data_IF_867165618123
#
_entry.id   IF_867165618123
#
_cell.length_a   1.000
_cell.length_b   1.000
_cell.length_c   1.000
_cell.angle_alpha   90.00
_cell.angle_beta   90.00
_cell.angle_gamma   90.00
#
_symmetry.space_group_name_H-M   'P 1'
#
loop_
_entity.id
_entity.type
_entity.pdbx_description
1 polymer ?
2 non-polymer ?
3 water ?
#
# COMPACT_ATOMS: atom_id res chain seq x y z
N UNK A 5 -1.58 33.68 -3.26
CA UNK A 5 -0.67 34.85 -3.12
C UNK A 5 0.68 34.47 -2.49
N UNK A 6 0.65 33.60 -1.48
CA UNK A 6 1.87 33.03 -0.94
C UNK A 6 2.45 32.03 -1.96
N UNK A 7 3.77 32.09 -2.17
CA UNK A 7 4.50 31.10 -2.98
C UNK A 7 3.68 30.44 -4.09
N UNK A 8 3.24 31.21 -5.08
CA UNK A 8 2.33 30.71 -6.12
C UNK A 8 2.77 29.42 -6.83
N UNK A 9 4.06 29.32 -7.13
CA UNK A 9 4.56 28.16 -7.90
C UNK A 9 4.38 26.87 -7.12
N UNK A 10 4.52 26.92 -5.79
CA UNK A 10 4.23 25.74 -4.97
C UNK A 10 2.79 25.26 -5.16
N UNK A 11 1.84 26.20 -5.12
CA UNK A 11 0.41 25.87 -5.29
C UNK A 11 0.06 25.45 -6.72
N UNK A 12 0.77 26.00 -7.69
CA UNK A 12 0.68 25.56 -9.09
C UNK A 12 1.10 24.09 -9.21
N UNK A 13 2.20 23.72 -8.55
CA UNK A 13 2.67 22.34 -8.63
C UNK A 13 1.74 21.42 -7.84
N UNK A 14 1.28 21.87 -6.67
CA UNK A 14 0.37 21.10 -5.86
C UNK A 14 -0.89 20.82 -6.66
N UNK A 15 -1.36 21.84 -7.36
CA UNK A 15 -2.61 21.72 -8.10
C UNK A 15 -2.44 20.66 -9.17
N UNK A 16 -1.31 20.73 -9.88
CA UNK A 16 -0.95 19.75 -10.90
C UNK A 16 -0.82 18.31 -10.37
N UNK A 17 -0.09 18.16 -9.29
CA UNK A 17 0.08 16.86 -8.63
C UNK A 17 -1.27 16.28 -8.18
N UNK A 18 -2.01 17.04 -7.38
CA UNK A 18 -3.25 16.60 -6.78
C UNK A 18 -4.38 16.37 -7.77
N UNK A 19 -4.36 17.05 -8.92
CA UNK A 19 -5.39 16.84 -9.95
C UNK A 19 -4.98 15.85 -11.02
N UNK A 20 -3.72 15.43 -10.97
CA UNK A 20 -3.21 14.38 -11.82
C UNK A 20 -2.93 14.79 -13.24
N UNK A 21 -2.74 16.08 -13.48
CA UNK A 21 -2.52 16.57 -14.84
C UNK A 21 -1.04 16.60 -15.16
N UNK A 22 -0.65 15.76 -16.14
CA UNK A 22 0.74 15.56 -16.49
C UNK A 22 1.33 16.79 -17.18
N UNK A 23 0.54 17.43 -18.03
CA UNK A 23 1.00 18.62 -18.73
C UNK A 23 1.33 19.77 -17.79
N UNK A 24 0.40 20.10 -16.91
CA UNK A 24 0.57 21.17 -15.94
C UNK A 24 1.78 20.91 -15.04
N UNK A 25 1.97 19.65 -14.64
CA UNK A 25 3.13 19.29 -13.83
C UNK A 25 4.41 19.54 -14.60
N UNK A 26 4.45 19.09 -15.85
CA UNK A 26 5.66 19.24 -16.65
C UNK A 26 5.96 20.72 -16.95
N UNK A 27 4.93 21.51 -17.25
CA UNK A 27 5.10 22.95 -17.48
C UNK A 27 5.68 23.71 -16.28
N UNK A 28 5.25 23.36 -15.08
CA UNK A 28 5.72 24.04 -13.88
C UNK A 28 7.13 23.55 -13.54
N UNK A 29 7.40 22.25 -13.71
CA UNK A 29 8.73 21.70 -13.37
C UNK A 29 9.84 22.27 -14.26
N UNK A 30 9.50 22.52 -15.51
CA UNK A 30 10.41 23.16 -16.45
C UNK A 30 10.84 24.53 -15.90
N UNK A 31 9.90 25.29 -15.36
CA UNK A 31 10.18 26.63 -14.85
C UNK A 31 11.12 26.65 -13.65
N UNK A 32 11.12 25.59 -12.84
CA UNK A 32 12.10 25.50 -11.74
C UNK A 32 13.32 24.60 -12.02
N UNK A 33 13.69 24.40 -13.28
CA UNK A 33 14.91 23.63 -13.63
C UNK A 33 15.00 22.19 -13.12
N UNK A 34 13.86 21.51 -13.16
CA UNK A 34 13.81 20.13 -12.70
C UNK A 34 14.71 19.23 -13.53
N UNK A 35 15.35 18.28 -12.86
CA UNK A 35 16.12 17.23 -13.51
C UNK A 35 15.16 16.11 -13.87
N UNK A 36 15.61 15.13 -14.64
CA UNK A 36 14.75 14.01 -15.02
C UNK A 36 14.33 13.17 -13.79
N UNK A 37 15.25 12.87 -12.88
CA UNK A 37 14.86 12.15 -11.66
C UNK A 37 13.88 12.94 -10.76
N UNK A 38 13.99 14.26 -10.74
CA UNK A 38 13.03 15.10 -10.04
C UNK A 38 11.65 15.00 -10.70
N UNK A 39 11.60 14.97 -12.03
CA UNK A 39 10.33 14.82 -12.73
C UNK A 39 9.71 13.47 -12.42
N UNK A 40 10.53 12.44 -12.52
CA UNK A 40 10.17 11.08 -12.14
C UNK A 40 9.57 11.01 -10.73
N UNK A 41 10.24 11.63 -9.76
CA UNK A 41 9.79 11.58 -8.37
C UNK A 41 8.41 12.22 -8.25
N UNK A 42 8.23 13.40 -8.84
CA UNK A 42 6.99 14.15 -8.68
C UNK A 42 5.81 13.44 -9.38
N UNK A 43 6.11 12.73 -10.45
CA UNK A 43 5.09 12.01 -11.18
C UNK A 43 4.63 10.82 -10.36
N UNK A 44 5.51 10.24 -9.55
CA UNK A 44 5.10 9.15 -8.66
C UNK A 44 4.15 9.66 -7.61
N UNK A 45 4.43 10.86 -7.07
CA UNK A 45 3.51 11.45 -6.09
C UNK A 45 2.16 11.68 -6.78
N UNK A 46 2.20 12.28 -7.94
CA UNK A 46 1.02 12.47 -8.76
C UNK A 46 0.23 11.16 -9.01
N UNK A 47 0.93 10.09 -9.32
CA UNK A 47 0.28 8.78 -9.53
C UNK A 47 -0.54 8.32 -8.33
N UNK A 48 -0.02 8.56 -7.13
CA UNK A 48 -0.75 8.27 -5.90
C UNK A 48 -2.09 9.01 -5.78
N UNK A 49 -2.10 10.29 -6.13
CA UNK A 49 -3.35 11.05 -6.20
C UNK A 49 -4.32 10.52 -7.26
N UNK A 50 -3.83 10.23 -8.45
CA UNK A 50 -4.67 9.64 -9.49
C UNK A 50 -5.30 8.31 -9.01
N UNK A 51 -4.49 7.44 -8.42
CA UNK A 51 -4.95 6.11 -8.02
C UNK A 51 -5.99 6.11 -6.89
N UNK A 52 -6.03 7.16 -6.09
CA UNK A 52 -6.90 7.19 -4.93
C UNK A 52 -8.21 7.98 -5.12
N UNK A 53 -8.40 8.53 -6.32
CA UNK A 53 -9.70 9.04 -6.72
C UNK A 53 -9.97 10.48 -6.36
N UNK A 54 -11.10 10.95 -6.85
CA UNK A 54 -11.46 12.34 -6.79
C UNK A 54 -11.73 12.88 -5.38
N UNK A 55 -12.43 12.11 -4.56
CA UNK A 55 -12.74 12.62 -3.23
C UNK A 55 -11.46 12.70 -2.36
N UNK A 56 -10.56 11.73 -2.53
CA UNK A 56 -9.28 11.71 -1.83
C UNK A 56 -8.50 12.97 -2.18
N UNK A 57 -8.53 13.36 -3.44
CA UNK A 57 -7.80 14.53 -3.89
C UNK A 57 -8.44 15.81 -3.34
N UNK A 58 -9.76 15.83 -3.21
CA UNK A 58 -10.49 16.92 -2.58
C UNK A 58 -10.10 17.09 -1.10
N UNK A 59 -10.04 15.97 -0.37
CA UNK A 59 -9.76 15.99 1.07
C UNK A 59 -8.32 16.45 1.32
N UNK A 60 -7.40 16.01 0.48
CA UNK A 60 -6.02 16.47 0.60
C UNK A 60 -5.91 17.95 0.27
N UNK A 61 -6.75 18.44 -0.63
CA UNK A 61 -6.80 19.86 -0.94
C UNK A 61 -7.29 20.66 0.26
N UNK A 62 -8.23 20.08 0.98
CA UNK A 62 -8.78 20.67 2.20
C UNK A 62 -7.69 20.84 3.23
N UNK A 63 -6.86 19.81 3.40
CA UNK A 63 -5.77 19.87 4.36
C UNK A 63 -4.82 20.99 3.96
N UNK A 64 -4.45 21.04 2.68
CA UNK A 64 -3.50 22.07 2.22
C UNK A 64 -4.06 23.47 2.45
N UNK A 65 -5.35 23.66 2.17
CA UNK A 65 -6.01 24.95 2.34
C UNK A 65 -6.10 25.33 3.84
N UNK A 66 -6.36 24.40 4.76
CA UNK A 66 -6.47 24.82 6.19
C UNK A 66 -5.08 25.04 6.80
N UNK A 67 -4.05 24.27 6.43
CA UNK A 67 -2.69 24.54 6.90
C UNK A 67 -2.19 25.88 6.36
N UNK A 68 -2.44 26.11 5.08
CA UNK A 68 -1.99 27.33 4.39
C UNK A 68 -2.64 28.61 4.93
N UNK A 69 -3.89 28.51 5.36
CA UNK A 69 -4.65 29.65 5.85
C UNK A 69 -4.75 29.64 7.38
N UNK A 70 -3.95 28.80 8.03
CA UNK A 70 -3.94 28.71 9.48
C UNK A 70 -3.34 29.97 10.10
N UNK A 71 -3.44 30.07 11.42
CA UNK A 71 -2.97 31.24 12.16
C UNK A 71 -1.45 31.34 12.07
N UNK A 72 -0.75 30.21 12.23
CA UNK A 72 0.72 30.22 12.16
C UNK A 72 1.28 30.31 10.74
N UNK A 73 0.40 30.49 9.74
CA UNK A 73 0.79 30.88 8.40
C UNK A 73 0.47 32.35 8.14
N UNK A 93 7.41 33.84 0.68
CA UNK A 93 8.02 32.59 1.10
C UNK A 93 6.98 31.58 1.56
N UNK A 94 7.26 30.30 1.33
CA UNK A 94 6.36 29.24 1.76
C UNK A 94 6.20 29.30 3.29
N UNK A 95 4.98 29.15 3.75
CA UNK A 95 4.73 29.09 5.17
C UNK A 95 5.48 27.89 5.74
N UNK A 96 6.26 28.09 6.81
CA UNK A 96 7.02 27.00 7.42
C UNK A 96 6.16 25.78 7.77
N UNK A 97 4.91 26.00 8.19
CA UNK A 97 4.01 24.89 8.51
C UNK A 97 3.65 24.07 7.27
N UNK A 98 3.59 24.72 6.12
CA UNK A 98 3.35 23.99 4.86
C UNK A 98 4.55 23.12 4.49
N UNK A 99 5.75 23.70 4.54
CA UNK A 99 6.99 22.97 4.29
C UNK A 99 7.12 21.76 5.21
N UNK A 100 6.79 21.97 6.48
CA UNK A 100 6.85 20.89 7.45
C UNK A 100 5.87 19.77 7.11
N UNK A 101 4.69 20.13 6.61
CA UNK A 101 3.68 19.15 6.24
C UNK A 101 4.22 18.31 5.10
N UNK A 102 4.86 18.97 4.14
CA UNK A 102 5.40 18.30 2.95
C UNK A 102 6.62 17.44 3.33
N UNK A 103 7.48 17.96 4.20
CA UNK A 103 8.64 17.21 4.69
C UNK A 103 8.23 15.92 5.39
N UNK A 104 7.21 15.99 6.22
CA UNK A 104 6.67 14.82 6.91
C UNK A 104 5.97 13.84 5.95
N UNK A 105 5.21 14.38 5.01
CA UNK A 105 4.55 13.54 4.00
C UNK A 105 5.57 12.68 3.27
N UNK A 106 6.74 13.25 3.00
CA UNK A 106 7.77 12.57 2.22
C UNK A 106 8.71 11.72 3.09
N UNK A 107 9.10 12.22 4.25
CA UNK A 107 10.17 11.58 5.07
C UNK A 107 9.77 11.10 6.46
N UNK A 108 8.61 11.53 6.96
CA UNK A 108 8.14 11.10 8.25
C UNK A 108 7.58 9.69 8.21
N UNK A 109 7.35 9.12 9.38
CA UNK A 109 6.56 7.91 9.48
C UNK A 109 5.10 8.29 9.21
N UNK A 110 4.26 7.34 8.82
CA UNK A 110 2.84 7.63 8.64
C UNK A 110 2.25 8.27 9.88
N UNK A 111 2.56 7.74 11.07
CA UNK A 111 2.02 8.27 12.30
C UNK A 111 2.42 9.73 12.49
N UNK A 112 3.68 10.05 12.20
CA UNK A 112 4.17 11.44 12.30
C UNK A 112 3.43 12.38 11.37
N UNK A 113 3.29 11.99 10.10
CA UNK A 113 2.55 12.78 9.13
C UNK A 113 1.09 12.97 9.55
N UNK A 114 0.41 11.88 9.91
CA UNK A 114 -1.02 11.94 10.22
C UNK A 114 -1.25 12.74 11.50
N UNK A 115 -0.39 12.55 12.49
CA UNK A 115 -0.46 13.32 13.74
C UNK A 115 -0.42 14.82 13.47
N UNK A 116 0.48 15.21 12.58
CA UNK A 116 0.66 16.61 12.19
C UNK A 116 -0.57 17.18 11.49
N UNK A 117 -1.20 16.37 10.63
CA UNK A 117 -2.45 16.77 9.98
C UNK A 117 -3.56 17.01 11.02
N UNK A 118 -3.61 16.14 12.04
CA UNK A 118 -4.63 16.20 13.08
C UNK A 118 -4.56 17.49 13.90
N UNK A 119 -3.39 18.13 13.95
CA UNK A 119 -3.26 19.44 14.59
C UNK A 119 -4.04 20.55 13.89
N UNK A 120 -4.35 20.35 12.61
CA UNK A 120 -5.06 21.35 11.80
C UNK A 120 -6.49 20.96 11.42
N UNK A 121 -6.72 19.66 11.28
CA UNK A 121 -7.99 19.13 10.82
C UNK A 121 -8.03 17.68 11.22
N UNK A 122 -8.68 17.41 12.35
CA UNK A 122 -8.71 16.07 12.92
C UNK A 122 -10.04 15.36 12.65
N UNK A 123 -10.70 15.70 11.54
CA UNK A 123 -11.88 14.96 11.09
C UNK A 123 -11.44 13.57 10.63
N UNK A 124 -12.08 12.51 11.13
CA UNK A 124 -11.59 11.14 10.91
C UNK A 124 -11.38 10.72 9.45
N UNK A 125 -12.27 11.07 8.52
CA UNK A 125 -12.07 10.70 7.12
C UNK A 125 -10.90 11.45 6.48
N UNK A 126 -10.62 12.65 6.99
CA UNK A 126 -9.46 13.42 6.54
C UNK A 126 -8.17 12.76 6.96
N UNK A 127 -8.13 12.25 8.20
CA UNK A 127 -6.97 11.52 8.70
C UNK A 127 -6.83 10.14 8.02
N UNK A 128 -7.94 9.45 7.81
CA UNK A 128 -7.90 8.17 7.09
C UNK A 128 -7.36 8.37 5.68
N UNK A 129 -7.85 9.41 5.01
CA UNK A 129 -7.41 9.74 3.67
C UNK A 129 -5.93 10.10 3.63
N UNK A 130 -5.48 10.86 4.63
CA UNK A 130 -4.10 11.29 4.73
C UNK A 130 -3.19 10.08 4.85
N UNK A 131 -3.61 9.12 5.66
CA UNK A 131 -2.84 7.91 5.87
C UNK A 131 -2.75 7.06 4.61
N UNK A 132 -3.84 7.02 3.83
CA UNK A 132 -3.86 6.26 2.56
C UNK A 132 -2.84 6.86 1.57
N UNK A 133 -2.86 8.16 1.39
CA UNK A 133 -1.94 8.83 0.47
C UNK A 133 -0.51 8.68 0.94
N UNK A 134 -0.30 8.84 2.23
CA UNK A 134 1.03 8.64 2.83
C UNK A 134 1.55 7.23 2.60
N UNK A 135 0.72 6.23 2.87
CA UNK A 135 1.09 4.85 2.60
C UNK A 135 1.39 4.65 1.12
N UNK A 136 0.63 5.31 0.25
CA UNK A 136 0.88 5.18 -1.19
C UNK A 136 2.24 5.74 -1.58
N UNK A 137 2.60 6.95 -1.16
CA UNK A 137 3.87 7.53 -1.58
C UNK A 137 5.06 6.79 -0.96
N UNK A 138 4.90 6.30 0.27
CA UNK A 138 5.94 5.49 0.91
C UNK A 138 6.18 4.18 0.16
N UNK A 139 5.10 3.58 -0.33
CA UNK A 139 5.16 2.33 -1.09
C UNK A 139 5.69 2.52 -2.50
N UNK A 140 5.32 3.63 -3.14
CA UNK A 140 5.64 3.83 -4.55
C UNK A 140 7.03 4.41 -4.76
N UNK A 141 7.46 5.30 -3.86
CA UNK A 141 8.69 6.05 -4.07
C UNK A 141 9.86 5.31 -3.45
N UNK A 142 10.92 5.18 -4.24
CA UNK A 142 12.20 4.71 -3.74
C UNK A 142 12.85 5.78 -2.91
N UNK A 143 13.93 5.41 -2.21
CA UNK A 143 14.77 6.36 -1.54
C UNK A 143 15.24 7.46 -2.49
N UNK A 144 15.65 7.08 -3.69
CA UNK A 144 16.09 8.04 -4.71
C UNK A 144 14.95 8.99 -5.14
N UNK A 145 13.73 8.47 -5.24
CA UNK A 145 12.57 9.29 -5.59
C UNK A 145 12.35 10.33 -4.49
N UNK A 146 12.48 9.90 -3.23
CA UNK A 146 12.14 10.76 -2.11
C UNK A 146 13.13 11.89 -2.02
N UNK A 147 14.41 11.56 -2.24
CA UNK A 147 15.50 12.56 -2.27
C UNK A 147 15.25 13.63 -3.31
N UNK A 148 14.91 13.15 -4.50
CA UNK A 148 14.69 14.01 -5.66
C UNK A 148 13.41 14.85 -5.53
N UNK A 149 12.38 14.33 -4.87
CA UNK A 149 11.20 15.14 -4.56
C UNK A 149 11.59 16.32 -3.64
N UNK A 150 12.46 16.05 -2.66
CA UNK A 150 12.90 17.06 -1.74
C UNK A 150 13.79 18.12 -2.39
N UNK A 151 14.70 17.71 -3.30
CA UNK A 151 15.53 18.69 -4.01
C UNK A 151 14.68 19.54 -4.95
N UNK A 152 13.63 18.94 -5.49
CA UNK A 152 12.72 19.66 -6.39
C UNK A 152 11.92 20.69 -5.62
N UNK A 153 11.43 20.31 -4.46
CA UNK A 153 10.69 21.23 -3.61
C UNK A 153 11.56 22.42 -3.18
N UNK A 154 12.84 22.18 -2.90
CA UNK A 154 13.77 23.30 -2.64
C UNK A 154 13.87 24.25 -3.85
N UNK A 155 13.87 23.74 -5.08
CA UNK A 155 13.86 24.61 -6.26
C UNK A 155 12.57 25.43 -6.37
N UNK A 156 11.46 24.85 -5.90
CA UNK A 156 10.19 25.56 -5.79
C UNK A 156 10.29 26.69 -4.76
N UNK A 157 10.78 26.40 -3.54
CA UNK A 157 10.70 27.34 -2.43
C UNK A 157 11.63 28.54 -2.62
N UNK A 158 12.68 28.33 -3.41
CA UNK A 158 13.66 29.37 -3.68
C UNK A 158 13.45 30.02 -5.06
N UNK A 159 12.40 29.65 -5.78
CA UNK A 159 12.14 30.22 -7.11
C UNK A 159 11.66 31.65 -6.93
N UNK A 160 12.01 32.57 -7.82
CA UNK A 160 11.37 33.89 -7.81
C UNK A 160 9.85 33.79 -8.03
N UNK A 161 9.38 32.73 -8.66
CA UNK A 161 7.95 32.47 -8.77
C UNK A 161 7.28 32.11 -7.44
N UNK A 162 8.10 31.85 -6.44
CA UNK A 162 7.64 31.62 -5.08
C UNK A 162 7.79 32.88 -4.26
N UNK A 163 8.99 33.47 -4.29
CA UNK A 163 9.31 34.60 -3.40
C UNK A 163 8.89 35.97 -3.93
N UNK A 164 8.87 36.12 -5.26
CA UNK A 164 8.47 37.36 -5.91
C UNK A 164 7.18 37.15 -6.70
N UNK B 5 10.76 -11.93 -5.51
CA UNK B 5 10.93 -10.80 -6.48
C UNK B 5 9.55 -10.29 -6.95
N UNK B 6 8.66 -11.23 -7.25
CA UNK B 6 7.28 -10.90 -7.61
C UNK B 6 6.53 -10.47 -6.35
N UNK B 7 5.65 -9.47 -6.51
CA UNK B 7 4.71 -9.04 -5.47
C UNK B 7 5.19 -9.24 -4.03
N UNK B 8 6.27 -8.57 -3.63
CA UNK B 8 6.87 -8.82 -2.30
C UNK B 8 5.89 -8.76 -1.14
N UNK B 9 4.96 -7.80 -1.15
CA UNK B 9 4.07 -7.62 0.00
C UNK B 9 3.19 -8.85 0.22
N UNK B 10 2.76 -9.50 -0.87
CA UNK B 10 2.00 -10.75 -0.74
C UNK B 10 2.80 -11.80 0.05
N UNK B 11 4.07 -11.97 -0.31
CA UNK B 11 4.95 -12.94 0.34
C UNK B 11 5.34 -12.54 1.76
N UNK B 12 5.37 -11.23 2.05
CA UNK B 12 5.54 -10.73 3.41
C UNK B 12 4.34 -11.13 4.27
N UNK B 13 3.14 -11.00 3.72
CA UNK B 13 1.93 -11.34 4.46
C UNK B 13 1.83 -12.85 4.62
N UNK B 14 2.16 -13.61 3.57
CA UNK B 14 2.12 -15.05 3.63
C UNK B 14 3.06 -15.49 4.72
N UNK B 15 4.24 -14.87 4.76
CA UNK B 15 5.26 -15.29 5.71
C UNK B 15 4.74 -15.07 7.12
N UNK B 16 4.12 -13.90 7.34
CA UNK B 16 3.50 -13.58 8.64
C UNK B 16 2.37 -14.54 9.05
N UNK B 17 1.46 -14.80 8.11
CA UNK B 17 0.35 -15.73 8.34
C UNK B 17 0.85 -17.15 8.66
N UNK B 18 1.63 -17.70 7.74
CA UNK B 18 2.15 -19.06 7.85
C UNK B 18 3.07 -19.29 9.06
N UNK B 19 3.80 -18.29 9.51
CA UNK B 19 4.68 -18.43 10.67
C UNK B 19 4.02 -18.04 11.99
N UNK B 20 2.82 -17.50 11.88
CA UNK B 20 1.98 -17.22 13.01
C UNK B 20 2.41 -16.01 13.80
N UNK B 21 3.16 -15.09 13.20
CA UNK B 21 3.62 -13.92 13.94
C UNK B 21 2.66 -12.75 13.80
N UNK B 22 2.10 -12.33 14.94
CA UNK B 22 1.06 -11.32 14.95
C UNK B 22 1.59 -9.94 14.60
N UNK B 23 2.78 -9.62 15.08
CA UNK B 23 3.37 -8.32 14.82
C UNK B 23 3.59 -8.11 13.34
N UNK B 24 4.25 -9.05 12.70
CA UNK B 24 4.56 -8.96 11.28
C UNK B 24 3.29 -8.81 10.47
N UNK B 25 2.26 -9.59 10.82
CA UNK B 25 0.98 -9.48 10.13
C UNK B 25 0.41 -8.08 10.30
N UNK B 26 0.41 -7.58 11.52
CA UNK B 26 -0.18 -6.27 11.76
C UNK B 26 0.59 -5.17 11.03
N UNK B 27 1.93 -5.24 11.03
CA UNK B 27 2.77 -4.27 10.33
C UNK B 27 2.50 -4.21 8.82
N UNK B 28 2.31 -5.38 8.21
CA UNK B 28 2.09 -5.44 6.77
C UNK B 28 0.66 -4.99 6.46
N UNK B 29 -0.31 -5.37 7.30
CA UNK B 29 -1.73 -5.00 7.05
C UNK B 29 -1.95 -3.47 7.10
N UNK B 30 -1.21 -2.83 7.99
CA UNK B 30 -1.24 -1.38 8.10
C UNK B 30 -0.81 -0.72 6.79
N UNK B 31 0.21 -1.28 6.14
CA UNK B 31 0.71 -0.74 4.88
C UNK B 31 -0.27 -0.82 3.74
N UNK B 32 -1.16 -1.83 3.76
CA UNK B 32 -2.20 -1.89 2.73
C UNK B 32 -3.60 -1.41 3.16
N UNK B 33 -3.67 -0.56 4.18
CA UNK B 33 -4.95 0.06 4.57
C UNK B 33 -6.06 -0.90 5.00
N UNK B 34 -5.65 -1.96 5.69
CA UNK B 34 -6.59 -2.96 6.17
C UNK B 34 -7.61 -2.35 7.14
N UNK B 35 -8.86 -2.78 7.02
CA UNK B 35 -9.91 -2.46 7.98
C UNK B 35 -9.83 -3.45 9.14
N UNK B 36 -10.57 -3.21 10.21
CA UNK B 36 -10.57 -4.11 11.35
C UNK B 36 -11.13 -5.50 11.01
N UNK B 37 -12.21 -5.59 10.24
CA UNK B 37 -12.70 -6.90 9.82
C UNK B 37 -11.69 -7.65 8.91
N UNK B 38 -10.94 -6.92 8.09
CA UNK B 38 -9.87 -7.51 7.30
C UNK B 38 -8.77 -8.05 8.21
N UNK B 39 -8.42 -7.31 9.27
CA UNK B 39 -7.42 -7.77 10.21
C UNK B 39 -7.90 -9.03 10.90
N UNK B 40 -9.13 -8.99 11.39
CA UNK B 40 -9.79 -10.14 12.01
C UNK B 40 -9.75 -11.37 11.10
N UNK B 41 -10.11 -11.21 9.83
CA UNK B 41 -10.17 -12.33 8.89
C UNK B 41 -8.79 -12.97 8.72
N UNK B 42 -7.76 -12.15 8.53
CA UNK B 42 -6.41 -12.65 8.29
C UNK B 42 -5.84 -13.36 9.52
N UNK B 43 -6.21 -12.89 10.69
CA UNK B 43 -5.75 -13.49 11.92
C UNK B 43 -6.38 -14.85 12.12
N UNK B 44 -7.58 -15.06 11.62
CA UNK B 44 -8.21 -16.38 11.71
C UNK B 44 -7.48 -17.35 10.78
N UNK B 45 -7.05 -16.87 9.61
CA UNK B 45 -6.24 -17.72 8.74
C UNK B 45 -4.94 -18.07 9.47
N UNK B 46 -4.28 -17.04 9.99
CA UNK B 46 -3.08 -17.23 10.81
C UNK B 46 -3.26 -18.26 11.93
N UNK B 47 -4.39 -18.16 12.65
CA UNK B 47 -4.68 -19.11 13.74
C UNK B 47 -4.69 -20.58 13.31
N UNK B 48 -5.22 -20.83 12.11
CA UNK B 48 -5.20 -22.15 11.49
C UNK B 48 -3.78 -22.71 11.28
N UNK B 49 -2.87 -21.87 10.79
CA UNK B 49 -1.45 -22.24 10.71
C UNK B 49 -0.81 -22.50 12.07
N UNK B 50 -1.04 -21.63 13.05
CA UNK B 50 -0.53 -21.85 14.40
C UNK B 50 -1.00 -23.23 14.95
N UNK B 51 -2.29 -23.49 14.85
CA UNK B 51 -2.91 -24.69 15.43
C UNK B 51 -2.49 -26.01 14.79
N UNK B 52 -1.96 -25.96 13.57
CA UNK B 52 -1.59 -27.19 12.87
C UNK B 52 -0.10 -27.52 12.88
N UNK B 53 0.69 -26.67 13.51
CA UNK B 53 2.06 -26.98 13.84
C UNK B 53 3.09 -26.66 12.78
N UNK B 54 4.34 -26.85 13.17
CA UNK B 54 5.47 -26.39 12.39
C UNK B 54 5.63 -27.10 11.04
N UNK B 55 5.43 -28.42 11.03
CA UNK B 55 5.64 -29.16 9.81
C UNK B 55 4.56 -28.84 8.76
N UNK B 56 3.33 -28.64 9.23
CA UNK B 56 2.20 -28.21 8.42
C UNK B 56 2.52 -26.90 7.73
N UNK B 57 3.13 -25.98 8.46
CA UNK B 57 3.46 -24.68 7.92
C UNK B 57 4.59 -24.79 6.89
N UNK B 58 5.54 -25.68 7.13
CA UNK B 58 6.61 -25.97 6.17
C UNK B 58 6.03 -26.52 4.85
N UNK B 59 5.10 -27.46 4.94
CA UNK B 59 4.53 -28.10 3.75
C UNK B 59 3.72 -27.09 2.95
N UNK B 60 2.97 -26.22 3.64
CA UNK B 60 2.21 -25.19 2.96
C UNK B 60 3.16 -24.23 2.25
N UNK B 61 4.33 -23.98 2.86
CA UNK B 61 5.32 -23.10 2.27
C UNK B 61 5.89 -23.70 1.01
N UNK B 62 6.07 -25.02 1.04
CA UNK B 62 6.53 -25.77 -0.11
C UNK B 62 5.54 -25.64 -1.27
N UNK B 63 4.25 -25.72 -0.99
CA UNK B 63 3.24 -25.54 -2.02
C UNK B 63 3.37 -24.15 -2.61
N UNK B 64 3.44 -23.13 -1.76
CA UNK B 64 3.52 -21.75 -2.23
C UNK B 64 4.78 -21.49 -3.07
N UNK B 65 5.91 -22.09 -2.67
CA UNK B 65 7.16 -21.93 -3.41
C UNK B 65 7.10 -22.65 -4.77
N UNK B 66 6.44 -23.79 -4.82
CA UNK B 66 6.31 -24.57 -6.06
C UNK B 66 5.40 -23.88 -7.08
N UNK B 67 4.25 -23.40 -6.63
CA UNK B 67 3.31 -22.69 -7.50
C UNK B 67 3.95 -21.39 -7.99
N UNK B 68 4.59 -20.66 -7.09
CA UNK B 68 5.19 -19.37 -7.37
C UNK B 68 6.36 -19.44 -8.36
N UNK B 69 7.08 -20.56 -8.35
CA UNK B 69 8.24 -20.76 -9.23
C UNK B 69 7.92 -21.72 -10.37
N UNK B 70 6.64 -22.01 -10.56
CA UNK B 70 6.19 -22.89 -11.64
C UNK B 70 6.38 -22.23 -12.99
N UNK B 71 6.21 -23.03 -14.04
CA UNK B 71 6.42 -22.57 -15.41
C UNK B 71 5.37 -21.52 -15.79
N UNK B 72 4.12 -21.72 -15.39
CA UNK B 72 3.07 -20.74 -15.70
C UNK B 72 3.09 -19.50 -14.80
N UNK B 73 4.10 -19.38 -13.93
CA UNK B 73 4.38 -18.13 -13.21
C UNK B 73 5.57 -17.35 -13.81
N UNK B 74 6.03 -17.73 -14.99
CA UNK B 74 7.10 -17.01 -15.67
C UNK B 74 6.49 -15.92 -16.56
N UNK B 93 3.43 -7.95 -10.50
CA UNK B 93 2.05 -8.44 -10.36
C UNK B 93 2.03 -9.89 -9.90
N UNK B 94 1.07 -10.22 -9.02
CA UNK B 94 0.94 -11.57 -8.51
C UNK B 94 0.69 -12.53 -9.67
N UNK B 95 1.38 -13.66 -9.64
CA UNK B 95 1.15 -14.67 -10.65
C UNK B 95 -0.30 -15.14 -10.56
N UNK B 96 -1.03 -15.14 -11.67
CA UNK B 96 -2.43 -15.58 -11.66
C UNK B 96 -2.65 -16.94 -11.01
N UNK B 97 -1.71 -17.86 -11.18
CA UNK B 97 -1.81 -19.19 -10.56
C UNK B 97 -1.75 -19.11 -9.04
N UNK B 98 -0.99 -18.16 -8.50
CA UNK B 98 -0.95 -17.93 -7.05
C UNK B 98 -2.30 -17.37 -6.56
N UNK B 99 -2.81 -16.35 -7.26
CA UNK B 99 -4.13 -15.78 -6.90
C UNK B 99 -5.21 -16.84 -6.95
N UNK B 100 -5.16 -17.71 -7.95
CA UNK B 100 -6.13 -18.77 -8.08
C UNK B 100 -6.04 -19.75 -6.92
N UNK B 101 -4.82 -20.03 -6.47
CA UNK B 101 -4.61 -20.96 -5.38
C UNK B 101 -5.23 -20.39 -4.11
N UNK B 102 -5.03 -19.09 -3.90
CA UNK B 102 -5.56 -18.39 -2.75
C UNK B 102 -7.09 -18.25 -2.82
N UNK B 103 -7.62 -17.93 -4.00
CA UNK B 103 -9.07 -17.86 -4.21
C UNK B 103 -9.73 -19.20 -3.88
N UNK B 104 -9.15 -20.30 -4.36
CA UNK B 104 -9.69 -21.63 -4.09
C UNK B 104 -9.55 -22.01 -2.62
N UNK B 105 -8.43 -21.66 -2.00
CA UNK B 105 -8.22 -21.93 -0.57
C UNK B 105 -9.31 -21.28 0.26
N UNK B 106 -9.75 -20.10 -0.17
CA UNK B 106 -10.71 -19.31 0.59
C UNK B 106 -12.16 -19.64 0.22
N UNK B 107 -12.45 -19.84 -1.07
CA UNK B 107 -13.85 -19.95 -1.55
C UNK B 107 -14.20 -21.26 -2.25
N UNK B 108 -13.21 -22.06 -2.58
CA UNK B 108 -13.46 -23.33 -3.23
C UNK B 108 -13.92 -24.38 -2.25
N UNK B 109 -14.43 -25.49 -2.77
CA UNK B 109 -14.64 -26.66 -1.92
C UNK B 109 -13.26 -27.23 -1.60
N UNK B 110 -13.16 -28.01 -0.53
CA UNK B 110 -11.91 -28.69 -0.22
C UNK B 110 -11.38 -29.48 -1.40
N UNK B 111 -12.24 -30.22 -2.10
CA UNK B 111 -11.79 -31.04 -3.24
C UNK B 111 -11.22 -30.16 -4.33
N UNK B 112 -11.86 -29.03 -4.60
CA UNK B 112 -11.38 -28.08 -5.62
C UNK B 112 -9.98 -27.54 -5.29
N UNK B 113 -9.80 -27.08 -4.05
CA UNK B 113 -8.51 -26.59 -3.61
C UNK B 113 -7.43 -27.66 -3.67
N UNK B 114 -7.73 -28.85 -3.14
CA UNK B 114 -6.75 -29.92 -3.04
C UNK B 114 -6.37 -30.41 -4.43
N UNK B 115 -7.35 -30.53 -5.31
CA UNK B 115 -7.13 -30.93 -6.70
C UNK B 115 -6.17 -29.98 -7.41
N UNK B 116 -6.35 -28.68 -7.15
CA UNK B 116 -5.51 -27.63 -7.71
C UNK B 116 -4.07 -27.73 -7.20
N UNK B 117 -3.90 -28.03 -5.91
CA UNK B 117 -2.58 -28.26 -5.33
C UNK B 117 -1.89 -29.47 -6.01
N UNK B 118 -2.66 -30.52 -6.29
CA UNK B 118 -2.13 -31.75 -6.87
C UNK B 118 -1.56 -31.52 -8.27
N UNK B 119 -2.03 -30.49 -8.98
CA UNK B 119 -1.45 -30.09 -10.27
C UNK B 119 0.01 -29.67 -10.17
N UNK B 120 0.44 -29.23 -8.99
CA UNK B 120 1.79 -28.72 -8.77
C UNK B 120 2.69 -29.60 -7.90
N UNK B 121 2.06 -30.39 -7.03
CA UNK B 121 2.76 -31.18 -6.02
C UNK B 121 1.79 -32.21 -5.46
N UNK B 122 1.84 -33.40 -6.05
CA UNK B 122 0.86 -34.45 -5.74
C UNK B 122 1.31 -35.41 -4.63
N UNK B 123 2.40 -35.12 -3.93
CA UNK B 123 2.83 -35.98 -2.81
C UNK B 123 1.69 -36.09 -1.78
N UNK B 124 1.26 -37.32 -1.44
CA UNK B 124 0.13 -37.52 -0.53
C UNK B 124 0.16 -36.70 0.76
N UNK B 125 1.33 -36.55 1.38
CA UNK B 125 1.46 -35.82 2.63
C UNK B 125 1.16 -34.32 2.45
N UNK B 126 1.58 -33.78 1.32
CA UNK B 126 1.31 -32.40 0.96
C UNK B 126 -0.19 -32.20 0.74
N UNK B 127 -0.83 -33.14 0.06
CA UNK B 127 -2.26 -33.06 -0.19
C UNK B 127 -3.06 -33.25 1.09
N UNK B 128 -2.63 -34.18 1.95
CA UNK B 128 -3.30 -34.38 3.24
C UNK B 128 -3.20 -33.10 4.07
N UNK B 129 -2.00 -32.50 4.09
CA UNK B 129 -1.77 -31.26 4.84
C UNK B 129 -2.64 -30.12 4.29
N UNK B 130 -2.75 -30.05 2.97
CA UNK B 130 -3.52 -29.00 2.31
C UNK B 130 -4.98 -29.11 2.71
N UNK B 131 -5.48 -30.33 2.76
CA UNK B 131 -6.88 -30.55 3.14
C UNK B 131 -7.13 -30.18 4.59
N UNK B 132 -6.16 -30.43 5.46
CA UNK B 132 -6.31 -30.09 6.88
C UNK B 132 -6.42 -28.57 7.08
N UNK B 133 -5.54 -27.81 6.44
CA UNK B 133 -5.55 -26.34 6.53
C UNK B 133 -6.83 -25.79 5.93
N UNK B 134 -7.20 -26.33 4.79
CA UNK B 134 -8.44 -25.94 4.11
C UNK B 134 -9.68 -26.20 4.97
N UNK B 135 -9.77 -27.37 5.59
CA UNK B 135 -10.85 -27.65 6.50
C UNK B 135 -10.83 -26.69 7.68
N UNK B 136 -9.64 -26.37 8.18
CA UNK B 136 -9.53 -25.42 9.30
C UNK B 136 -10.06 -24.02 8.92
N UNK B 137 -9.65 -23.46 7.78
CA UNK B 137 -10.12 -22.11 7.44
C UNK B 137 -11.62 -22.11 7.13
N UNK B 138 -12.11 -23.16 6.51
CA UNK B 138 -13.56 -23.27 6.25
C UNK B 138 -14.36 -23.33 7.56
N UNK B 139 -13.83 -24.05 8.54
CA UNK B 139 -14.50 -24.20 9.83
C UNK B 139 -14.40 -22.92 10.68
N UNK B 140 -13.26 -22.23 10.61
CA UNK B 140 -12.98 -21.11 11.51
C UNK B 140 -13.59 -19.79 10.99
N UNK B 141 -13.59 -19.63 9.68
CA UNK B 141 -13.96 -18.36 9.07
C UNK B 141 -15.44 -18.31 8.75
N UNK B 142 -16.08 -17.24 9.17
CA UNK B 142 -17.44 -16.93 8.75
C UNK B 142 -17.46 -16.48 7.32
N UNK B 143 -18.65 -16.42 6.75
CA UNK B 143 -18.84 -15.79 5.45
C UNK B 143 -18.26 -14.38 5.43
N UNK B 144 -18.50 -13.59 6.48
CA UNK B 144 -17.96 -12.24 6.57
C UNK B 144 -16.42 -12.24 6.63
N UNK B 145 -15.84 -13.20 7.33
CA UNK B 145 -14.38 -13.34 7.39
C UNK B 145 -13.82 -13.57 6.00
N UNK B 146 -14.48 -14.46 5.25
CA UNK B 146 -13.95 -14.89 3.96
C UNK B 146 -14.03 -13.74 2.97
N UNK B 147 -15.11 -12.97 3.02
CA UNK B 147 -15.28 -11.77 2.18
C UNK B 147 -14.16 -10.78 2.41
N UNK B 148 -13.89 -10.54 3.69
CA UNK B 148 -12.89 -9.59 4.12
C UNK B 148 -11.45 -10.06 3.85
N UNK B 149 -11.20 -11.37 3.92
CA UNK B 149 -9.89 -11.89 3.48
C UNK B 149 -9.67 -11.59 1.99
N UNK B 150 -10.74 -11.72 1.20
CA UNK B 150 -10.64 -11.46 -0.22
C UNK B 150 -10.48 -10.00 -0.57
N UNK B 151 -11.18 -9.09 0.14
CA UNK B 151 -10.96 -7.65 -0.10
C UNK B 151 -9.58 -7.22 0.34
N UNK B 152 -9.05 -7.87 1.38
CA UNK B 152 -7.71 -7.54 1.87
C UNK B 152 -6.67 -8.02 0.86
N UNK B 153 -6.87 -9.21 0.33
CA UNK B 153 -5.96 -9.72 -0.68
C UNK B 153 -5.93 -8.81 -1.91
N UNK B 154 -7.07 -8.24 -2.29
CA UNK B 154 -7.11 -7.24 -3.37
C UNK B 154 -6.27 -5.99 -3.06
N UNK B 155 -6.30 -5.53 -1.80
CA UNK B 155 -5.44 -4.41 -1.40
C UNK B 155 -3.95 -4.77 -1.45
N UNK B 156 -3.62 -6.04 -1.21
CA UNK B 156 -2.26 -6.56 -1.42
C UNK B 156 -1.87 -6.52 -2.89
N UNK B 157 -2.72 -7.07 -3.77
CA UNK B 157 -2.37 -7.30 -5.18
C UNK B 157 -2.22 -6.01 -5.97
N UNK B 158 -2.91 -4.97 -5.51
CA UNK B 158 -2.88 -3.66 -6.15
C UNK B 158 -1.98 -2.66 -5.41
N UNK B 159 -1.28 -3.08 -4.37
CA UNK B 159 -0.41 -2.16 -3.63
C UNK B 159 0.83 -1.88 -4.48
N UNK B 160 1.39 -0.68 -4.43
CA UNK B 160 2.69 -0.47 -5.09
C UNK B 160 3.80 -1.33 -4.46
N UNK B 161 3.62 -1.79 -3.23
CA UNK B 161 4.52 -2.77 -2.64
C UNK B 161 4.45 -4.15 -3.29
N UNK B 162 3.43 -4.36 -4.10
CA UNK B 162 3.26 -5.55 -4.90
C UNK B 162 3.76 -5.31 -6.32
N UNK B 163 3.26 -4.25 -6.95
CA UNK B 163 3.49 -3.99 -8.38
C UNK B 163 4.81 -3.28 -8.67
N UNK B 164 5.26 -2.44 -7.75
CA UNK B 164 6.50 -1.68 -7.90
C UNK B 164 7.50 -2.06 -6.80
X LIG C 1 2.79 16.15 -1.04
X LIG C 1 2.24 17.39 -1.70
X LIG C 1 1.29 16.92 -2.68
X LIG C 1 1.51 18.22 -0.64
X LIG C 1 3.42 18.16 -2.32
X LIG C 1 3.03 19.13 -3.43
X LIG C 1 4.18 19.86 -3.79
X LIG C 1 2.50 18.43 -4.67
X LIG D 1 -8.71 20.17 -4.55
X LIG D 1 -7.55 20.78 -5.30
X LIG D 1 -6.44 19.85 -5.22
X LIG D 1 -7.92 20.95 -6.77
X LIG D 1 -7.23 22.11 -4.59
X LIG D 1 -6.43 23.11 -5.43
X LIG D 1 -6.24 24.29 -4.68
X LIG D 1 -5.07 22.54 -5.80
X LIG E 1 -1.54 -15.91 3.72
X LIG E 1 -2.35 -15.98 2.42
X LIG E 1 -3.76 -16.10 2.75
X LIG E 1 -2.11 -14.68 1.67
X LIG E 1 -1.99 -17.16 1.52
X LIG E 1 -2.16 -18.56 2.10
X LIG E 1 -2.24 -18.58 3.53
X LIG E 1 -3.40 -19.22 1.54
X LIG F 1 7.93 -22.28 5.81
X LIG F 1 8.00 -20.76 5.70
X LIG F 1 6.66 -20.24 5.62
X LIG F 1 8.69 -20.20 6.94
X LIG F 1 8.75 -20.38 4.43
X LIG F 1 8.77 -18.88 4.17
X LIG F 1 10.02 -18.55 3.59
X LIG F 1 7.64 -18.43 3.24
#
# INVERSE_FOLDING_TARGET
>A
VKMAETCPIFYDVFFAVANGNELLLDLSLTKVNATEPERTAMKKIQDCYVENGLISRVLDGLVMTTISSSKDCMGEAVQNTVEDLKLNTLGREICPAVKRDVDLFLTGTPDEYVEQVAQYKALPVVLENARILKNCVDAKMTEEDKENALSLLDKIYTSPLCLEHHHHHH
>B
VKMAETCPIFYDVFFAVANGNELLLDLSLTKVNATEPERTAMKKIQDCYVENGLISRVLDGLVMTTISSSKDCMGEAVQNTVEDLKLNTLGREICPAVKRDVDLFLTGTPDEYVEQVAQYKALPVVLENARILKNCVDAKMTEEDKENALSLLDKIYTSPLCLEHHHHHH
>C hetero
1 MPD C1 C2 O2 CM C3 C4 O4 C5
>D hetero
1 MPD C1 C2 O2 CM C3 C4 O4 C5
>E hetero
1 MPD C1 C2 O2 CM C3 C4 O4 C5
>F hetero
1 MPD C1 C2 O2 CM C3 C4 O4 C5
#
